data_IF_772766837923
#
_entry.id   IF_772766837923
#
_cell.length_a   1.000
_cell.length_b   1.000
_cell.length_c   1.000
_cell.angle_alpha   90.00
_cell.angle_beta   90.00
_cell.angle_gamma   90.00
#
_symmetry.space_group_name_H-M   'P 1'
#
loop_
_entity.id
_entity.type
_entity.pdbx_description
1 polymer ?
#
# COMPACT_ATOMS: atom_id res chain seq x y z
N UNK A 1 -1.93 5.28 -1.94
CA UNK A 1 -2.51 4.82 -1.23
C UNK A 1 -1.75 3.23 -0.57
N UNK A 2 -1.55 2.54 -2.13
CA UNK A 2 -0.61 1.24 -1.58
C UNK A 2 0.38 1.58 -1.18
N UNK A 3 1.27 2.19 -1.41
CA UNK A 3 2.24 3.00 -0.97
C UNK A 3 2.24 2.91 0.55
N UNK A 4 0.87 3.94 1.21
CA UNK A 4 0.39 3.98 2.75
C UNK A 4 0.17 2.72 3.43
N UNK A 5 -0.58 1.74 2.49
CA UNK A 5 -1.04 0.64 2.88
C UNK A 5 -0.32 -0.43 3.07
N UNK A 6 1.24 -0.45 2.22
CA UNK A 6 2.02 -1.04 2.42
C UNK A 6 2.91 -1.09 3.49
N UNK A 7 3.66 0.76 3.45
CA UNK A 7 4.48 1.48 4.35
C UNK A 7 3.72 1.12 6.15
N UNK A 8 2.07 0.78 5.71
CA UNK A 8 1.43 0.78 7.60
C UNK A 8 1.53 -0.37 7.86
N UNK A 9 1.73 -1.55 6.96
CA UNK A 9 1.18 -2.87 7.13
C UNK A 9 3.03 -3.61 7.56
N UNK A 10 3.88 -2.61 6.90
CA UNK A 10 5.34 -2.88 7.00
C UNK A 10 5.58 -2.05 8.35
N UNK A 11 4.44 -1.35 8.72
CA UNK A 11 4.69 -0.92 10.40
C UNK A 11 4.08 -1.44 11.23
N UNK A 12 3.48 -2.05 10.66
CA UNK A 12 2.36 -3.24 11.93
C UNK A 12 2.90 -4.47 12.24
N UNK A 13 3.74 -4.78 10.80
CA UNK A 13 4.96 -6.31 10.79
C UNK A 13 6.42 -5.93 11.53
N UNK A 14 6.81 -4.58 11.05
CA UNK A 14 8.19 -4.13 11.48
C UNK A 14 8.20 -3.47 13.22
N UNK A 15 7.14 -2.95 13.25
CA UNK A 15 6.74 -2.46 14.71
C UNK A 15 7.38 -3.63 15.42
N UNK A 16 6.92 -4.99 15.47
CA UNK A 16 6.71 -6.50 15.89
C UNK A 16 8.52 -6.68 15.96
N UNK A 17 9.33 -5.86 16.62
CA UNK A 17 10.35 -7.24 16.81
C UNK A 17 10.54 -8.13 15.94
N UNK A 18 11.59 -8.47 15.06
CA UNK A 18 12.41 -9.46 14.34
C UNK A 18 11.87 -10.90 14.97
N UNK A 19 11.43 -11.34 14.45
CA UNK A 19 11.03 -12.78 15.04
C UNK A 19 9.72 -13.05 14.39
N UNK A 20 10.05 -14.22 13.33
CA UNK A 20 8.76 -14.92 12.54
C UNK A 20 7.55 -14.79 13.15
N UNK A 21 7.47 -15.47 14.49
CA UNK A 21 6.54 -15.32 15.38
C UNK A 21 5.38 -14.40 15.46
N UNK A 22 5.97 -13.33 15.59
CA UNK A 22 5.49 -11.91 15.43
C UNK A 22 4.24 -11.39 14.87
N UNK A 23 5.10 -11.58 13.33
CA UNK A 23 4.78 -11.88 12.26
C UNK A 23 3.33 -12.74 12.00
N UNK A 24 3.68 -13.83 12.30
CA UNK A 24 2.69 -15.05 12.31
C UNK A 24 1.52 -14.82 13.13
N UNK A 25 1.77 -14.17 13.94
CA UNK A 25 0.98 -14.01 14.92
C UNK A 25 -0.31 -12.95 15.19
N UNK A 26 0.25 -11.34 14.30
CA UNK A 26 -0.12 -10.14 13.27
C UNK A 26 -1.01 -11.17 12.59
N UNK A 27 -0.60 -12.01 11.73
CA UNK A 27 -1.24 -12.92 11.09
C UNK A 27 -2.37 -13.75 11.48
N UNK A 28 -2.45 -14.08 11.94
CA UNK A 28 -3.51 -14.90 12.74
C UNK A 28 -4.66 -14.35 13.54
N UNK A 29 -3.91 -13.04 13.87
CA UNK A 29 -5.16 -12.05 14.33
C UNK A 29 -6.18 -11.35 13.00
N UNK A 30 -5.51 -10.97 12.25
CA UNK A 30 -5.89 -10.96 10.95
C UNK A 30 -6.85 -11.71 10.62
N UNK A 31 -6.27 -12.62 10.10
CA UNK A 31 -7.29 -13.77 9.50
C UNK A 31 -8.23 -14.24 10.73
N UNK A 32 -8.42 -14.15 12.19
CA UNK A 32 -9.49 -14.44 12.71
C UNK A 32 -10.52 -13.01 12.78
N UNK A 33 -10.18 -11.87 12.57
CA UNK A 33 -10.81 -10.55 12.81
C UNK A 33 -11.53 -11.02 11.00
N UNK A 34 -11.40 -11.47 9.70
CA UNK A 34 -11.63 -11.50 8.71
C UNK A 34 -12.70 -12.81 8.62
N UNK A 35 -12.58 -14.05 9.72
CA UNK A 35 -13.22 -15.26 9.60
C UNK A 35 -14.19 -14.73 10.78
N UNK A 36 -14.10 -13.86 11.89
CA UNK A 36 -15.53 -13.68 12.63
C UNK A 36 -16.32 -12.37 11.49
N UNK A 37 -15.27 -11.92 10.53
CA UNK A 37 -16.54 -11.17 9.33
C UNK A 37 -17.23 -12.11 8.42
N UNK A 38 -16.81 -13.13 8.35
CA UNK A 38 -17.22 -13.94 7.40
C UNK A 38 -16.94 -13.51 6.09
N UNK A 39 -15.51 -12.66 5.97
CA UNK A 39 -14.70 -12.64 4.85
C UNK A 39 -13.91 -13.43 4.19
N UNK A 40 -13.35 -14.94 5.32
CA UNK A 40 -12.38 -15.32 4.74
C UNK A 40 -12.85 -17.08 5.47
N UNK A 41 -12.68 -18.28 5.00
CA UNK A 41 -13.32 -19.43 5.44
C UNK A 41 -12.90 -19.62 6.99
N UNK A 42 -13.44 -20.23 7.74
CA UNK A 42 -13.26 -20.71 8.83
C UNK A 42 -11.82 -21.61 9.21
N UNK A 43 -11.93 -22.24 8.31
CA UNK A 43 -10.51 -23.22 8.04
C UNK A 43 -9.21 -22.86 6.76
N UNK A 44 -9.14 -21.43 6.82
CA UNK A 44 -8.24 -20.42 6.74
C UNK A 44 -7.02 -20.89 6.63
N UNK A 45 -5.84 -21.83 6.29
CA UNK A 45 -4.61 -22.00 7.02
C UNK A 45 -3.59 -20.46 7.59
N UNK A 46 -3.22 -20.83 8.83
CA UNK A 46 -2.90 -19.60 9.19
C UNK A 46 -1.61 -20.12 10.15
N UNK A 47 -0.48 -20.07 10.30
CA UNK A 47 0.78 -20.00 11.29
C UNK A 47 0.64 -19.08 12.32
N UNK A 48 0.55 -19.47 13.41
CA UNK A 48 0.90 -18.27 14.61
C UNK A 48 -0.31 -18.37 15.79
N UNK A 49 -0.45 -18.14 16.93
CA UNK A 49 -1.48 -17.97 17.73
C UNK A 49 -1.47 -16.84 17.84
N UNK A 50 -3.41 -16.08 17.80
CA UNK A 50 -3.99 -14.69 17.45
C UNK A 50 -3.86 -14.34 19.45
N UNK A 51 -2.47 -13.52 19.34
CA UNK A 51 -2.04 -13.11 21.09
C UNK A 51 -2.09 -11.38 20.37
N UNK A 52 -2.59 -10.81 21.42
CA UNK A 52 -2.85 -9.36 21.88
C UNK A 52 -3.46 -9.07 20.42
N UNK A 53 -4.65 -9.70 20.01
CA UNK A 53 -4.99 -9.19 18.56
C UNK A 53 -6.10 -8.11 19.31
N UNK A 54 -6.35 -7.36 20.59
CA UNK A 54 -6.70 -6.04 20.77
C UNK A 54 -5.80 -4.69 19.89
N UNK A 55 -4.45 -5.13 19.44
CA UNK A 55 -3.78 -3.96 18.69
C UNK A 55 -3.46 -3.85 17.58
N UNK A 56 -3.79 -5.20 17.47
CA UNK A 56 -3.72 -5.05 15.40
C UNK A 56 -5.31 -4.46 15.46
N UNK A 57 -6.60 -4.91 15.71
CA UNK A 57 -7.56 -3.93 16.63
C UNK A 57 -7.81 -2.84 16.03
N UNK A 58 -6.57 -2.10 16.96
CA UNK A 58 -6.53 -0.54 17.15
C UNK A 58 -5.95 -0.36 15.83
N UNK A 59 -4.81 -0.62 15.12
CA UNK A 59 -4.87 -0.18 14.21
C UNK A 59 -5.43 -0.59 13.03
N UNK A 60 -6.00 -1.64 12.80
CA UNK A 60 -7.05 -1.60 11.37
C UNK A 60 -8.05 -0.78 12.03
N UNK A 61 -8.38 -0.34 12.58
CA UNK A 61 -9.37 0.69 13.00
C UNK A 61 -8.97 2.37 12.34
N UNK A 62 -7.78 2.43 12.93
CA UNK A 62 -7.04 3.45 12.53
C UNK A 62 -6.89 3.51 11.20
N UNK A 63 -6.46 2.40 10.48
CA UNK A 63 -6.26 2.37 9.01
C UNK A 63 -7.65 2.53 8.24
N UNK A 64 -8.98 2.18 9.03
CA UNK A 64 -9.82 2.43 8.63
C UNK A 64 -10.83 3.65 8.64
N UNK A 65 -10.13 4.17 9.28
CA UNK A 65 -10.49 5.72 9.91
C UNK A 65 -9.56 6.26 8.64
N UNK A 66 -8.38 6.02 8.34
CA UNK A 66 -7.47 7.24 7.92
C UNK A 66 -7.85 6.98 6.53
N UNK A 67 -8.58 5.79 5.80
CA UNK A 67 -8.61 5.62 4.39
C UNK A 67 -9.93 6.42 3.88
N UNK A 68 -11.26 6.79 5.00
CA UNK A 68 -12.55 7.08 4.66
C UNK A 68 -12.31 8.54 5.11
N UNK A 69 -10.98 8.92 6.12
CA UNK A 69 -11.43 10.66 5.75
C UNK A 69 -10.42 10.97 4.55
N UNK A 70 -9.93 10.31 3.57
CA UNK A 70 -9.50 10.98 2.58
C UNK A 70 -11.11 11.36 1.49
N UNK A 71 -11.98 10.62 1.74
CA UNK A 71 -13.49 11.14 1.49
C UNK A 71 -13.65 12.32 1.69
N UNK A 72 -13.55 12.42 2.93
CA UNK A 72 -13.70 14.00 3.08
C UNK A 72 -13.36 15.14 3.14
N UNK A 73 -11.59 14.95 2.62
CA UNK A 73 -10.33 15.75 1.61
C UNK A 73 -11.18 16.11 0.39
N UNK A 74 -12.41 15.31 0.11
CA UNK A 74 -13.03 15.99 -1.48
C UNK A 74 -14.31 16.64 -1.17
N UNK A 75 -14.11 17.85 -1.84
CA UNK A 75 -15.52 18.78 -2.08
C UNK A 75 -16.68 18.14 -3.12
N UNK A 76 -16.83 17.21 -2.56
CA UNK A 76 -18.35 16.34 -3.65
C UNK A 76 -19.73 15.90 -2.41
N UNK A 77 -20.41 16.59 -2.81
CA UNK A 77 -21.84 16.20 -2.33
C UNK A 77 -21.96 14.64 -2.05
N UNK A 78 -21.03 13.82 -2.67
CA UNK A 78 -21.98 12.61 -2.40
C UNK A 78 -20.12 11.68 -2.22
N UNK A 79 -19.50 12.02 -1.29
CA UNK A 79 -18.38 11.77 -0.55
C UNK A 79 -18.48 11.06 0.59
N UNK A 80 -19.62 11.44 1.39
CA UNK A 80 -20.43 10.70 2.74
C UNK A 80 -20.92 9.35 2.42
N UNK A 81 -21.97 9.02 1.10
CA UNK A 81 -22.44 8.39 0.62
C UNK A 81 -21.55 7.30 0.62
N UNK A 82 -20.71 7.44 -0.87
CA UNK A 82 -19.83 6.77 -0.81
C UNK A 82 -19.18 5.58 0.57
N UNK A 83 -18.52 6.94 1.63
CA UNK A 83 -17.69 6.26 2.09
C UNK A 83 -18.73 5.52 3.05
N UNK A 84 -19.56 5.27 3.63
CA UNK A 84 -20.54 4.87 4.10
C UNK A 84 -21.00 3.47 3.46
N UNK A 85 -21.19 3.70 1.98
CA UNK A 85 -20.99 2.45 1.72
C UNK A 85 -20.23 1.43 1.47
N UNK A 86 -18.89 1.82 2.08
CA UNK A 86 -17.62 1.67 1.44
C UNK A 86 -17.43 0.47 2.94
N UNK A 87 -17.63 1.26 4.08
CA UNK A 87 -17.79 0.85 5.46
C UNK A 87 -18.71 -0.45 5.82
N UNK A 88 -20.15 -0.22 5.25
CA UNK A 88 -21.11 -1.19 5.06
C UNK A 88 -20.22 -2.46 4.53
N UNK A 89 -20.22 -2.11 3.30
CA UNK A 89 -19.56 -3.31 2.93
C UNK A 89 -18.23 -4.34 3.16
N UNK A 90 -17.55 -3.75 4.56
CA UNK A 90 -16.17 -4.31 5.04
C UNK A 90 -15.28 -3.91 3.75
N UNK A 91 -15.37 -2.95 3.13
CA UNK A 91 -14.22 -2.61 2.22
C UNK A 91 -12.65 -2.88 2.22
N UNK A 92 -12.12 -2.34 3.49
CA UNK A 92 -10.88 -1.94 4.19
C UNK A 92 -10.61 -3.84 4.51
N UNK A 93 -11.20 -4.46 5.11
CA UNK A 93 -10.86 -6.08 5.58
C UNK A 93 -10.94 -6.86 4.45
N UNK A 94 -11.78 -6.53 3.13
CA UNK A 94 -11.44 -6.99 1.58
C UNK A 94 -9.91 -6.72 1.13
N UNK A 95 -9.32 -5.89 1.24
CA UNK A 95 -8.44 -5.22 1.15
C UNK A 95 -7.11 -6.20 1.89
N UNK A 96 -7.49 -5.76 2.64
CA UNK A 96 -6.81 -6.72 4.22
C UNK A 96 -6.54 -8.39 3.54
N UNK A 97 -7.46 -8.65 3.46
CA UNK A 97 -7.99 -10.13 2.99
C UNK A 97 -6.79 -10.49 1.93
N UNK A 98 -6.78 -9.62 0.58
CA UNK A 98 -5.96 -9.57 -0.46
C UNK A 98 -4.66 -9.92 0.14
N UNK A 99 -3.61 -9.12 1.44
CA UNK A 99 -2.41 -9.29 1.61
C UNK A 99 -2.24 -10.65 2.65
N UNK A 100 -3.11 -10.88 3.33
CA UNK A 100 -3.34 -12.25 3.89
C UNK A 100 -3.59 -13.57 2.91
N UNK A 101 -3.83 -13.15 2.14
CA UNK A 101 -3.88 -14.50 0.46
C UNK A 101 -2.18 -14.48 0.15
N UNK A 102 -1.98 -13.09 -0.37
CA UNK A 102 -0.69 -12.48 -1.03
C UNK A 102 0.50 -13.40 0.22
N UNK A 103 0.47 -13.47 0.99
CA UNK A 103 1.68 -13.48 2.24
C UNK A 103 1.81 -14.67 3.14
N UNK A 104 0.27 -15.92 2.32
CA UNK A 104 0.32 -17.10 2.91
C UNK A 104 1.13 -18.22 2.74
N UNK A 105 2.01 -18.95 3.28
CA UNK A 105 3.09 -20.02 3.13
C UNK A 105 2.31 -21.17 3.20
N UNK A 106 1.08 -21.77 3.24
CA UNK A 106 0.34 -22.68 3.56
C UNK A 106 -0.24 -22.98 2.26
N UNK A 107 -0.76 -21.98 1.48
CA UNK A 107 -1.74 -22.95 0.12
C UNK A 107 -0.84 -22.75 -0.88
N UNK A 108 -1.49 -23.16 -2.24
CA UNK A 108 -0.49 -23.35 -3.66
C UNK A 108 -0.59 -22.43 -4.19
N UNK A 109 0.52 -22.12 -5.26
CA UNK A 109 0.12 -20.89 -5.90
C UNK A 109 -0.70 -20.78 -6.44
N UNK A 110 -1.65 -21.69 -7.28
CA UNK A 110 -3.08 -22.15 -7.78
C UNK A 110 -4.48 -21.70 -7.05
N UNK A 111 -4.16 -21.93 -5.45
CA UNK A 111 -5.17 -21.45 -4.93
C UNK A 111 -4.83 -19.97 -4.33
N UNK A 112 -4.10 -19.31 -4.30
CA UNK A 112 -3.50 -18.03 -4.14
C UNK A 112 -4.42 -16.91 -5.25
N UNK A 113 -3.67 -18.10 -6.49
CA UNK A 113 -4.48 -17.02 -7.91
C UNK A 113 -5.72 -17.08 -7.82
N UNK A 114 -6.47 -17.94 -7.32
CA UNK A 114 -7.84 -18.32 -7.38
C UNK A 114 -8.30 -17.02 -6.17
N UNK A 115 -8.11 -17.57 -5.15
CA UNK A 115 -8.41 -16.59 -3.75
C UNK A 115 -8.37 -15.16 -4.55
N UNK A 116 -7.18 -14.69 -4.91
CA UNK A 116 -7.09 -13.30 -5.11
C UNK A 116 -8.11 -12.96 -6.11
N UNK A 117 -7.98 -13.55 -7.42
CA UNK A 117 -9.50 -13.04 -8.55
C UNK A 117 -10.31 -13.17 -8.15
N UNK A 118 -11.14 -14.16 -7.24
CA UNK A 118 -12.04 -14.04 -6.32
C UNK A 118 -12.30 -12.65 -5.44
N UNK A 119 -11.56 -12.52 -4.56
CA UNK A 119 -11.41 -11.30 -4.01
C UNK A 119 -11.43 -9.95 -4.73
N UNK A 120 -10.46 -9.54 -6.19
CA UNK A 120 -10.57 -8.95 -6.86
C UNK A 120 -11.89 -8.70 -7.23
N UNK A 121 -12.76 -9.52 -8.02
CA UNK A 121 -14.22 -9.21 -8.24
C UNK A 121 -14.76 -8.57 -7.13
N UNK A 122 -14.86 -9.51 -6.13
CA UNK A 122 -15.21 -9.00 -4.90
C UNK A 122 -15.60 -7.46 -4.51
N UNK A 123 -13.97 -7.10 -4.50
CA UNK A 123 -13.89 -5.25 -4.22
C UNK A 123 -14.73 -4.67 -5.04
N UNK A 124 -14.45 -4.74 -6.80
CA UNK A 124 -14.90 -4.65 -7.74
C UNK A 124 -16.61 -4.32 -7.81
N UNK A 125 -17.06 -5.52 -7.66
CA UNK A 125 -18.56 -5.30 -7.02
C UNK A 125 -19.10 -4.49 -6.05
N UNK A 126 -18.64 -4.27 -4.87
CA UNK A 126 -18.16 -3.30 -3.56
C UNK A 126 -18.35 -2.16 -4.26
N UNK A 127 -17.68 -1.74 -5.04
CA UNK A 127 -17.19 -0.47 -5.81
C UNK A 127 -17.98 -0.25 -6.61
N UNK A 128 -18.43 -0.66 -7.25
CA UNK A 128 -20.01 -0.68 -8.57
C UNK A 128 -21.06 -0.19 -7.58
N UNK A 129 -21.43 -1.26 -6.72
CA UNK A 129 -22.47 -1.05 -5.94
C UNK A 129 -22.72 0.12 -5.09
N UNK A 130 -21.43 0.29 -4.47
CA UNK A 130 -21.43 2.20 -3.51
C UNK A 130 -21.29 2.90 -4.66
N UNK A 131 -21.19 2.86 -6.02
CA UNK A 131 -20.93 4.00 -6.96
C UNK A 131 -22.55 3.65 -7.57
N UNK A 132 -23.03 2.99 -7.56
CA UNK A 132 -24.84 2.85 -8.26
C UNK A 132 -25.45 2.99 -7.30
N UNK A 133 -25.81 2.84 -5.67
CA UNK A 133 -26.50 3.26 -4.47
C UNK A 133 -26.34 5.11 -4.45
N UNK A 134 -24.79 5.60 -4.42
CA UNK A 134 -24.74 6.74 -4.20
C UNK A 134 -25.08 7.51 -5.56
N UNK A 135 -25.45 6.94 -6.78
CA UNK A 135 -25.98 8.00 -7.84
C UNK A 135 -24.37 8.34 -8.09
N UNK A 136 -23.18 7.83 -8.43
CA UNK A 136 -22.13 8.40 -7.88
C UNK A 136 -21.71 7.64 -9.43
N UNK A 137 -20.70 8.55 -10.14
CA UNK A 137 -19.76 7.84 -10.93
C UNK A 137 -18.57 6.93 -10.91
N UNK A 138 -19.07 5.36 -11.45
CA UNK A 138 -17.79 4.51 -10.63
C UNK A 138 -16.80 4.55 -11.33
N UNK A 139 -16.26 6.07 -11.24
CA UNK A 139 -14.53 6.03 -11.67
C UNK A 139 -14.61 7.40 -11.06
N UNK A 140 -15.58 7.58 -10.06
CA UNK A 140 -15.35 8.81 -8.78
C UNK A 140 -13.66 9.41 -8.58
N UNK A 141 -13.47 10.09 -9.08
CA UNK A 141 -11.56 11.30 -8.67
C UNK A 141 -10.48 10.22 -9.04
N UNK A 142 -10.88 9.01 -9.66
CA UNK A 142 -9.52 7.92 -9.54
C UNK A 142 -9.21 7.10 -8.29
N UNK A 143 -9.73 7.00 -7.16
CA UNK A 143 -9.78 6.47 -6.09
C UNK A 143 -10.57 5.23 -6.50
N UNK A 144 -11.49 4.63 -7.33
CA UNK A 144 -11.48 3.69 -7.76
C UNK A 144 -10.95 2.74 -8.39
N UNK A 145 -10.13 3.29 -9.32
CA UNK A 145 -9.15 2.90 -10.03
C UNK A 145 -7.98 2.44 -10.06
N UNK A 146 -7.56 3.55 -8.92
CA UNK A 146 -6.51 3.37 -7.93
C UNK A 146 -6.61 1.66 -7.29
N UNK A 147 -7.87 1.74 -6.57
CA UNK A 147 -8.23 0.47 -5.66
C UNK A 147 -8.32 -0.63 -6.83
N UNK A 148 -8.66 -0.79 -7.93
CA UNK A 148 -9.39 -1.57 -8.76
C UNK A 148 -8.05 -1.84 -9.34
N UNK A 149 -6.98 -1.72 -9.66
CA UNK A 149 -6.02 -1.57 -10.75
C UNK A 149 -6.34 -1.66 -12.20
N UNK A 150 -7.64 -0.76 -12.77
CA UNK A 150 -8.16 -0.31 -13.33
C UNK A 150 -7.13 0.78 -14.14
N UNK A 151 -6.27 0.42 -14.81
CA UNK A 151 -5.36 1.04 -15.41
C UNK A 151 -6.13 2.18 -16.33
N UNK A 152 -7.12 3.12 -16.28
CA UNK A 152 -7.09 3.93 -17.04
C UNK A 152 -5.52 5.10 -16.86
N UNK A 153 -4.99 4.65 -17.59
CA UNK A 153 -3.64 5.55 -18.03
C UNK A 153 -3.60 6.66 -18.81
N UNK A 154 -3.70 7.58 -17.65
CA UNK A 154 -3.31 8.73 -18.23
C UNK A 154 -1.74 8.75 -18.71
N UNK A 155 -1.55 9.74 -19.90
CA UNK A 155 0.08 9.81 -20.27
C UNK A 155 0.99 10.01 -18.89
N UNK A 156 0.90 10.57 -17.80
CA UNK A 156 1.48 11.24 -17.02
C UNK A 156 1.74 9.94 -15.74
N UNK A 157 0.66 9.18 -15.86
CA UNK A 157 0.87 8.07 -15.24
C UNK A 157 1.43 6.79 -15.54
N UNK A 158 1.85 6.89 -16.81
CA UNK A 158 2.56 5.53 -17.48
C UNK A 158 3.94 5.94 -17.74
N UNK A 159 4.31 7.15 -17.63
CA UNK A 159 5.31 7.99 -17.59
C UNK A 159 5.99 8.03 -16.20
N UNK A 160 5.40 8.18 -14.83
CA UNK A 160 5.80 8.20 -13.79
C UNK A 160 5.97 6.49 -13.44
N UNK A 161 5.24 5.61 -13.40
CA UNK A 161 5.17 4.35 -13.91
C UNK A 161 6.65 3.28 -14.21
N UNK A 162 6.92 4.20 -15.29
CA UNK A 162 8.25 3.46 -16.20
C UNK A 162 9.17 4.25 -15.46
N UNK A 163 9.61 5.52 -14.84
CA UNK A 163 10.45 6.68 -14.57
C UNK A 163 10.49 5.54 -13.01
N UNK A 164 9.34 5.17 -12.26
CA UNK A 164 9.81 4.71 -10.76
C UNK A 164 10.76 2.83 -11.08
N UNK A 165 9.85 2.60 -12.49
CA UNK A 165 10.65 0.96 -12.55
C UNK A 165 12.40 1.10 -12.88
N UNK A 166 12.12 2.04 -13.82
CA UNK A 166 13.82 2.36 -14.86
C UNK A 166 14.86 2.82 -13.32
N UNK A 167 14.16 3.97 -12.56
CA UNK A 167 15.22 4.29 -11.44
C UNK A 167 15.52 3.47 -10.62
N UNK A 168 14.43 2.60 -10.33
CA UNK A 168 14.81 1.43 -9.63
C UNK A 168 15.48 0.26 -9.84
N UNK A 169 16.07 0.00 -11.31
CA UNK A 169 16.67 -0.78 -11.65
C UNK A 169 17.92 -0.14 -11.50
N UNK A 170 18.17 1.17 -12.60
CA UNK A 170 19.19 1.81 -11.98
C UNK A 170 19.84 1.87 -11.18
N UNK A 171 19.37 2.23 -10.12
CA UNK A 171 19.59 2.41 -8.64
C UNK A 171 20.16 1.21 -8.03
N UNK A 172 19.97 0.07 -9.11
CA UNK A 172 20.07 -1.66 -8.15
C UNK A 172 19.12 -1.80 -7.09
N UNK A 173 18.20 -1.25 -6.89
CA UNK A 173 17.32 -1.11 -5.81
C UNK A 173 16.15 -2.87 -5.70
N UNK A 174 16.33 -2.93 -6.94
CA UNK A 174 15.44 -4.52 -7.95
C UNK A 174 15.88 -5.09 -9.19
N UNK A 175 16.10 -5.57 -9.34
CA UNK A 175 16.30 -6.90 -9.97
C UNK A 175 15.47 -7.53 -10.46
N UNK A 176 14.95 -7.14 -11.99
CA UNK A 176 13.85 -7.79 -12.49
C UNK A 176 13.99 -8.83 -13.92
N UNK A 177 15.65 -9.21 -14.46
CA UNK A 177 16.21 -9.59 -15.03
C UNK A 177 15.42 -8.87 -16.73
N UNK A 178 15.34 -9.84 -17.90
CA UNK A 178 15.11 -9.64 -19.32
C UNK A 178 13.25 -8.96 -18.77
N UNK A 179 13.09 -8.37 -17.88
CA UNK A 179 11.67 -7.56 -18.08
C UNK A 179 11.20 -6.75 -18.99
N UNK A 180 10.28 -6.33 -19.62
CA UNK A 180 9.93 -4.77 -20.48
C UNK A 180 9.39 -4.12 -19.65
N UNK A 181 10.60 -2.72 -19.76
CA UNK A 181 10.28 -1.55 -18.32
C UNK A 181 9.21 -0.88 -19.00
N UNK A 182 8.69 -0.82 -20.48
CA UNK A 182 8.30 0.03 -21.33
C UNK A 182 6.91 -1.33 -21.78
N UNK A 183 5.81 -1.70 -21.40
CA UNK A 183 5.16 -3.08 -21.86
C UNK A 183 4.12 -1.89 -22.08
N UNK A 184 4.06 -0.69 -22.10
CA UNK A 184 3.06 -0.16 -22.71
C UNK A 184 3.50 1.16 -24.02
N UNK A 185 4.55 0.54 -24.51
CA UNK A 185 5.11 1.00 -25.88
C UNK A 185 5.13 2.42 -25.81
N UNK A 186 5.29 3.29 -25.16
CA UNK A 186 5.77 4.96 -24.43
C UNK A 186 6.31 5.11 -25.32
N UNK A 187 6.55 6.67 -25.91
CA UNK A 187 7.99 7.36 -26.60
C UNK A 187 8.79 7.57 -25.23
N UNK A 188 9.69 6.76 -24.65
CA UNK A 188 10.41 7.40 -24.01
C UNK A 188 11.70 7.94 -24.11
N UNK A 189 11.68 8.51 -25.92
CA UNK A 189 13.23 9.84 -26.08
C UNK A 189 13.07 10.76 -25.09
N UNK A 190 11.62 11.80 -25.16
CA UNK A 190 11.39 12.59 -24.49
C UNK A 190 11.31 12.39 -22.45
N UNK A 191 11.44 11.43 -22.30
CA UNK A 191 10.96 11.21 -21.16
C UNK A 191 12.36 11.39 -19.92
N UNK A 192 12.29 12.66 -19.05
CA UNK A 192 13.45 12.80 -18.40
C UNK A 192 12.65 12.12 -16.70
N UNK A 193 13.11 10.70 -16.74
CA UNK A 193 12.79 10.65 -15.60
C UNK A 193 13.59 11.07 -13.85
N UNK A 194 14.64 11.35 -14.36
CA UNK A 194 15.26 11.89 -12.85
C UNK A 194 14.74 13.52 -12.46
N UNK A 195 14.17 14.46 -13.43
CA UNK A 195 13.47 15.45 -13.11
C UNK A 195 11.60 14.83 -12.13
N UNK A 196 10.97 13.93 -13.10
CA UNK A 196 9.90 13.34 -12.76
C UNK A 196 10.31 12.56 -10.91
N UNK A 197 10.93 12.33 -11.26
CA UNK A 197 11.61 11.23 -9.61
C UNK A 197 11.80 12.36 -8.34
N UNK A 198 12.76 13.40 -8.61
CA UNK A 198 12.73 14.83 -7.94
C UNK A 198 11.48 15.51 -7.54
N UNK A 199 10.33 16.16 -8.92
CA UNK A 199 9.47 16.85 -8.51
C UNK A 199 8.57 15.78 -7.42
N UNK A 200 8.28 14.27 -7.77
CA UNK A 200 7.96 13.48 -6.49
C UNK A 200 8.06 13.54 -5.56
N UNK A 201 9.17 13.57 -5.20
CA UNK A 201 10.39 13.68 -3.92
C UNK A 201 10.16 14.94 -3.15
N UNK A 202 9.70 15.88 -4.02
CA UNK A 202 9.55 17.32 -3.88
C UNK A 202 8.09 17.37 -2.95
N UNK A 203 7.29 17.15 -3.89
CA UNK A 203 5.55 16.87 -3.64
C UNK A 203 5.53 16.25 -2.33
N UNK A 204 6.30 15.32 -1.57
CA UNK A 204 6.39 14.24 -0.86
C UNK A 204 6.81 15.64 0.52
N UNK A 205 7.78 15.95 0.32
CA UNK A 205 8.70 16.81 1.40
C UNK A 205 7.52 17.59 1.78
N UNK A 206 6.73 18.41 0.79
CA UNK A 206 6.17 19.28 1.20
C UNK A 206 4.21 18.64 1.68
N UNK A 207 3.73 17.73 1.65
CA UNK A 207 2.89 17.00 1.95
C UNK A 207 3.29 16.48 3.60
N UNK A 208 4.25 15.97 3.89
CA UNK A 208 4.98 16.07 5.29
C UNK A 208 5.17 17.03 5.63
N UNK A 209 5.67 18.17 5.39
CA UNK A 209 5.64 19.49 5.95
C UNK A 209 4.36 19.51 6.26
N UNK A 210 3.56 19.89 5.58
CA UNK A 210 1.99 20.14 6.00
C UNK A 210 1.21 19.45 6.80
N UNK A 211 1.06 18.20 6.48
CA UNK A 211 0.36 16.85 7.84
C UNK A 211 1.24 16.99 8.92
N UNK A 212 2.28 16.94 8.96
CA UNK A 212 2.80 16.96 10.57
C UNK A 212 2.84 18.79 11.00
N UNK A 213 2.41 19.15 10.62
CA UNK A 213 2.23 21.36 10.87
C UNK A 213 1.02 21.02 11.56
N UNK A 214 0.19 20.19 10.75
CA UNK A 214 -1.41 20.43 10.94
C UNK A 214 -1.48 19.66 12.59
N UNK A 215 -0.84 18.50 12.62
CA UNK A 215 -0.59 17.73 13.64
C UNK A 215 0.15 18.72 14.73
N UNK A 216 0.67 19.87 14.67
CA UNK A 216 1.03 20.51 15.99
C UNK A 216 2.53 19.68 16.09
N UNK A 217 3.26 19.51 15.46
CA UNK A 217 4.34 18.54 15.24
C UNK A 217 5.62 20.10 15.50
N UNK A 218 6.96 19.85 16.37
CA UNK A 218 7.46 21.06 15.75
C UNK A 218 8.65 21.33 14.32
N UNK A 219 8.54 22.73 13.96
CA UNK A 219 9.56 22.66 12.79
C UNK A 219 10.49 21.71 12.95
N UNK A 220 11.85 21.39 14.26
CA UNK A 220 12.73 20.99 14.33
C UNK A 220 12.44 19.16 13.86
N UNK A 221 11.02 18.40 14.59
CA UNK A 221 10.86 17.05 14.34
C UNK A 221 10.33 17.12 13.16
N UNK A 222 10.03 17.78 12.27
CA UNK A 222 9.41 18.14 10.99
C UNK A 222 10.70 17.44 10.01
N UNK A 223 11.32 18.75 10.47
CA UNK A 223 13.09 18.50 9.63
C UNK A 223 13.40 17.40 9.88
N UNK A 224 13.65 16.71 10.91
CA UNK A 224 14.57 15.52 11.18
C UNK A 224 13.46 14.34 10.49
N UNK A 225 12.50 14.23 10.43
CA UNK A 225 11.81 13.02 9.95
C UNK A 225 11.81 13.60 8.01
N UNK A 226 11.88 14.38 7.45
CA UNK A 226 12.70 14.87 6.26
C UNK A 226 13.68 14.69 5.95
N UNK A 227 14.53 14.75 6.99
CA UNK A 227 16.12 14.37 6.78
C UNK A 227 16.41 12.75 6.80
N UNK A 228 15.55 12.27 7.55
CA UNK A 228 15.75 10.87 7.68
C UNK A 228 15.31 10.00 6.18
N UNK A 229 14.22 10.73 6.12
CA UNK A 229 13.38 10.35 4.44
C UNK A 229 14.52 10.57 3.27
N UNK A 230 15.28 11.63 3.31
CA UNK A 230 16.50 11.87 2.14
C UNK A 230 17.77 10.61 2.59
N UNK A 231 17.95 11.12 3.89
CA UNK A 231 19.34 10.00 4.88
C UNK A 231 18.97 8.50 4.58
N UNK A 232 18.30 8.17 4.59
CA UNK A 232 17.85 6.62 4.76
C UNK A 232 17.48 6.05 3.41
N UNK A 233 17.71 6.81 2.47
CA UNK A 233 16.80 6.66 0.88
C UNK A 233 15.58 5.95 0.79
N UNK A 234 15.18 6.86 1.80
CA UNK A 234 13.17 5.70 1.80
C UNK A 234 12.65 6.48 0.94
N UNK A 235 12.71 7.28 -0.03
CA UNK A 235 12.11 7.60 -1.35
C UNK A 235 12.10 6.73 -2.14
N UNK A 236 14.10 5.95 -2.44
CA UNK A 236 13.99 5.19 -3.32
C UNK A 236 13.38 4.04 -2.83
N UNK A 237 13.63 3.50 -2.01
CA UNK A 237 12.92 2.43 -1.33
C UNK A 237 11.62 1.97 -1.85
N UNK A 238 10.83 3.21 -1.26
CA UNK A 238 8.85 3.40 -1.61
C UNK A 238 9.25 3.51 -3.07
N UNK A 239 9.41 4.18 -3.84
CA UNK A 239 9.57 3.98 -5.28
C UNK A 239 9.44 2.59 -5.72
N UNK A 240 10.71 2.14 -5.27
CA UNK A 240 11.22 0.58 -5.73
C UNK A 240 9.74 -0.72 -5.24
N UNK A 241 9.53 -0.29 -4.16
CA UNK A 241 8.23 -1.27 -4.01
C UNK A 241 6.84 -0.81 -4.33
N UNK A 242 6.68 0.45 -4.55
CA UNK A 242 5.49 0.83 -5.47
C UNK A 242 5.59 0.38 -7.10
N UNK A 243 7.02 0.21 -7.43
CA UNK A 243 6.98 -0.04 -9.16
C UNK A 243 7.26 -1.54 -9.19
N UNK A 244 7.45 -2.38 -8.00
CA UNK A 244 7.39 -4.10 -7.91
C UNK A 244 5.68 -3.96 -7.78
N UNK A 245 5.02 -3.04 -7.49
CA UNK A 245 3.50 -3.60 -7.13
C UNK A 245 2.85 -2.81 -8.46
N UNK A 246 2.92 -2.19 -9.00
CA UNK A 246 2.04 -1.50 -10.47
C UNK A 246 2.19 -1.93 -11.61
N UNK A 247 3.25 -2.95 -11.85
CA UNK A 247 4.19 -3.42 -12.84
C UNK A 247 3.72 -5.10 -12.64
N UNK A 248 3.02 -5.45 -14.28
CA UNK A 248 3.20 -6.98 -13.87
C UNK A 248 3.87 -7.97 -13.35
N UNK A 249 4.99 -7.51 -12.87
CA UNK A 249 6.09 -8.53 -12.74
C UNK A 249 6.08 -10.05 -11.88
N UNK A 250 6.06 -10.94 -12.41
CA UNK A 250 6.11 -11.94 -11.64
C UNK A 250 5.97 -12.21 -10.24
N UNK A 251 5.38 -13.09 -9.28
CA UNK A 251 4.79 -12.33 -7.73
C UNK A 251 6.22 -13.57 -7.20
N UNK A 252 6.96 -13.72 -7.99
CA UNK A 252 8.19 -14.59 -6.99
C UNK A 252 9.36 -13.91 -7.44
N UNK A 253 9.63 -12.97 -8.27
CA UNK A 253 10.66 -11.88 -8.34
C UNK A 253 10.08 -11.03 -7.58
N UNK A 254 8.48 -10.93 -7.54
CA UNK A 254 8.30 -9.09 -6.71
C UNK A 254 8.43 -9.62 -4.76
N UNK A 255 8.13 -10.92 -4.76
CA UNK A 255 8.62 -11.74 -3.36
C UNK A 255 10.13 -11.77 -3.06
N UNK A 256 11.31 -11.93 -3.75
CA UNK A 256 12.09 -11.70 -3.50
C UNK A 256 12.66 -10.49 -3.46
N UNK A 257 12.15 -9.29 -4.41
CA UNK A 257 12.77 -8.03 -4.14
C UNK A 257 12.22 -7.58 -3.18
N UNK A 258 11.18 -7.88 -2.66
CA UNK A 258 10.61 -7.19 -1.71
C UNK A 258 11.35 -7.70 -0.27
N UNK A 259 11.72 -8.51 -0.37
CA UNK A 259 12.71 -9.55 0.96
C UNK A 259 13.67 -8.79 1.08
N UNK A 260 14.79 -7.87 0.02
CA UNK A 260 15.74 -7.44 -0.31
C UNK A 260 15.73 -6.10 0.76
N UNK A 261 14.52 -5.63 0.20
CA UNK A 261 13.85 -4.58 0.55
C UNK A 261 13.94 -3.93 1.83
N UNK A 262 13.29 -4.71 2.62
CA UNK A 262 12.56 -4.64 3.98
C UNK A 262 13.27 -4.24 4.90
N UNK A 263 14.49 -4.74 4.93
CA UNK A 263 15.55 -4.51 5.93
C UNK A 263 16.05 -2.77 6.07
N UNK A 264 15.58 -2.62 4.71
CA UNK A 264 16.48 -0.99 4.81
C UNK A 264 15.13 0.05 4.67
N UNK A 265 14.00 -0.78 4.46
CA UNK A 265 12.60 -0.13 4.84
C UNK A 265 12.66 0.26 6.20
N UNK A 266 12.93 -1.36 7.17
CA UNK A 266 12.75 -1.04 8.70
C UNK A 266 14.00 -0.13 9.10
N UNK A 267 14.99 -0.04 8.67
CA UNK A 267 16.32 0.64 8.98
C UNK A 267 15.34 2.23 9.36
N UNK A 268 14.81 2.44 7.99
CA UNK A 268 14.69 3.99 7.66
C UNK A 268 13.50 4.11 8.80
N UNK A 269 12.41 3.51 8.88
CA UNK A 269 11.35 3.42 9.99
C UNK A 269 11.76 3.70 11.32
N UNK A 270 13.07 3.07 11.58
CA UNK A 270 13.42 3.72 12.75
C UNK A 270 14.24 4.83 13.03
N UNK A 271 14.96 4.77 12.50
CA UNK A 271 15.23 6.46 11.91
C UNK A 271 13.88 7.38 12.47
N UNK A 272 13.41 7.13 11.98
CA UNK A 272 12.19 8.29 12.00
C UNK A 272 10.97 8.37 13.45
N UNK A 273 11.71 7.23 14.05
CA UNK A 273 10.94 6.88 15.41
C UNK A 273 11.89 7.84 16.11
N UNK A 274 13.13 8.20 15.90
CA UNK A 274 14.13 8.92 16.40
C UNK A 274 13.80 10.27 16.86
N UNK A 275 13.21 10.63 16.36
CA UNK A 275 12.57 12.12 15.62
C UNK A 275 11.81 12.47 16.86
N UNK A 276 10.87 11.31 17.01
CA UNK A 276 9.84 11.96 17.95
C UNK A 276 9.99 11.32 19.39
N UNK A 277 11.26 10.44 19.40
CA UNK A 277 11.36 10.09 21.21
C UNK A 277 12.51 10.13 21.25
N UNK A 278 13.65 11.08 20.97
CA UNK A 278 15.00 11.38 20.59
C UNK A 278 15.19 12.44 21.47
#
# INVERSE_FOLDING_TARGET
MKVFVTILFLVITGSFVKSDRAEDDSNACIVRMLQEKGLLDHDFPHDGQPRMCFLVQTVVTSLENGFYTKFDEKESIKADCVKTELKNNNFVYRAMKKEIIESSKMLSRDDINKMLNENKEDMKNVLNDAAKDCQSDPTWAGIFDEILDITNTSKTVVEQNYCSLKTSIDKKLINIGDFDINPHNIDTSKIDCDKIIEELKTEIDEKLRSEYNKKGLSRSSVECVINNFRNSRFYEISIAIGALEKNDIDSAVRAENKEKLTPQLQSGIAGLFSCFFG
#
